data_IF_460431657140
#
_entry.id   IF_460431657140
#
_cell.length_a   1.000
_cell.length_b   1.000
_cell.length_c   1.000
_cell.angle_alpha   90.00
_cell.angle_beta   90.00
_cell.angle_gamma   90.00
#
_symmetry.space_group_name_H-M   'P 1'
#
loop_
_entity.id
_entity.type
_entity.pdbx_description
1 polymer ?
#
# COMPACT_ATOMS: atom_id res chain seq x y z
N UNK A 1 -70.63 -8.10 2.02
CA UNK A 1 -69.60 -8.03 1.86
C UNK A 1 -68.43 -8.00 1.98
N UNK A 2 -68.11 -7.86 2.15
CA UNK A 2 -66.92 -8.05 2.10
C UNK A 2 -65.63 -7.65 2.38
N UNK A 3 -64.90 -7.96 2.54
CA UNK A 3 -64.04 -6.78 2.44
C UNK A 3 -63.15 -6.48 2.92
N UNK A 4 -62.60 -6.59 2.58
CA UNK A 4 -61.44 -7.28 2.81
C UNK A 4 -61.15 -6.57 3.27
N UNK A 5 -59.95 -6.54 3.06
CA UNK A 5 -59.22 -6.61 3.10
C UNK A 5 -58.18 -6.45 3.39
N UNK A 6 -57.94 -5.86 3.45
CA UNK A 6 -57.02 -5.92 3.67
C UNK A 6 -55.51 -6.04 4.08
N UNK A 7 -55.07 -5.99 3.70
CA UNK A 7 -53.61 -5.83 4.07
C UNK A 7 -52.84 -5.43 4.44
N UNK A 8 -52.06 -5.45 3.97
CA UNK A 8 -51.54 -5.19 4.19
C UNK A 8 -50.47 -4.95 4.38
N UNK A 9 -49.59 -5.17 4.81
CA UNK A 9 -49.12 -4.71 4.83
C UNK A 9 -47.77 -4.83 4.91
N UNK A 10 -47.39 -4.77 4.93
CA UNK A 10 -46.27 -5.05 5.10
C UNK A 10 -44.82 -4.52 5.10
N UNK A 11 -44.82 -4.80 4.57
CA UNK A 11 -43.97 -4.61 4.72
C UNK A 11 -42.52 -3.97 5.28
N UNK A 12 -42.08 -3.65 5.47
CA UNK A 12 -41.30 -3.35 6.26
C UNK A 12 -40.19 -3.94 6.30
N UNK A 13 -39.82 -4.37 6.69
CA UNK A 13 -38.46 -5.26 5.55
C UNK A 13 -37.52 -4.14 5.70
N UNK A 14 -37.11 -4.31 4.88
CA UNK A 14 -36.45 -3.39 5.16
C UNK A 14 -35.53 -2.64 5.59
N UNK A 15 -34.95 -2.58 6.00
CA UNK A 15 -34.12 -2.01 6.81
C UNK A 15 -33.11 -2.65 7.21
N UNK A 16 -33.07 -3.18 6.94
CA UNK A 16 -32.48 -3.53 8.08
C UNK A 16 -30.58 -3.39 7.35
N UNK A 17 -30.30 -3.31 6.42
CA UNK A 17 -29.15 -3.16 5.90
C UNK A 17 -28.61 -2.07 6.82
N UNK A 18 -28.23 -1.91 6.46
CA UNK A 18 -27.71 -0.46 7.29
C UNK A 18 -26.73 -1.25 7.73
N UNK A 19 -26.79 -1.51 8.78
CA UNK A 19 -25.78 -1.84 9.43
C UNK A 19 -24.01 -2.15 9.39
N UNK A 20 -24.32 -2.68 8.49
CA UNK A 20 -22.67 -3.29 8.09
C UNK A 20 -21.77 -2.15 8.29
N UNK A 21 -21.77 -1.27 7.62
CA UNK A 21 -20.93 -0.80 7.65
C UNK A 21 -20.33 -0.05 8.55
N UNK A 22 -20.61 -0.51 9.57
CA UNK A 22 -19.95 0.18 10.71
C UNK A 22 -18.61 -0.22 10.77
N UNK A 23 -17.64 -1.02 10.24
CA UNK A 23 -16.88 -1.57 10.97
C UNK A 23 -15.62 -0.68 11.01
N UNK A 24 -15.27 -0.13 12.02
CA UNK A 24 -14.27 0.85 11.59
C UNK A 24 -12.98 0.23 11.80
N UNK A 25 -12.44 1.06 11.38
CA UNK A 25 -10.82 0.65 11.47
C UNK A 25 -10.35 -0.60 11.18
N UNK A 26 -10.54 -1.12 9.99
CA UNK A 26 -10.30 -1.94 9.47
C UNK A 26 -9.02 -1.07 8.75
N UNK A 27 -7.60 -0.64 8.91
CA UNK A 27 -6.98 -0.74 8.10
C UNK A 27 -6.72 -1.12 6.77
N UNK A 28 -6.99 -0.83 5.86
CA UNK A 28 -6.55 -1.55 4.71
C UNK A 28 -4.86 -1.58 4.19
N UNK A 29 -4.67 -2.70 3.97
CA UNK A 29 -3.39 -2.32 2.97
C UNK A 29 -3.03 -1.56 2.24
N UNK A 30 -2.08 -0.96 1.52
CA UNK A 30 -2.39 -0.30 0.29
C UNK A 30 -1.11 -0.61 -0.55
N UNK A 31 -1.02 -0.45 -1.48
CA UNK A 31 -0.07 -0.98 -3.06
C UNK A 31 0.10 1.07 -3.20
N UNK A 32 1.68 1.10 -2.94
CA UNK A 32 2.11 2.33 -3.28
C UNK A 32 3.29 2.08 -4.25
N UNK A 33 3.41 3.13 -5.30
CA UNK A 33 4.83 2.91 -6.07
C UNK A 33 5.88 3.99 -5.98
N UNK A 34 7.75 3.41 -6.39
CA UNK A 34 8.12 4.29 -6.37
C UNK A 34 8.71 3.96 -8.17
N UNK A 35 8.63 4.56 -9.05
CA UNK A 35 9.26 4.93 -10.30
C UNK A 35 10.84 4.91 -10.31
N UNK A 36 11.63 4.46 -11.03
CA UNK A 36 12.85 4.82 -11.03
C UNK A 36 13.04 5.37 -11.97
N UNK A 37 13.49 6.89 -12.22
CA UNK A 37 13.43 7.09 -14.15
C UNK A 37 14.50 8.11 -13.93
N UNK A 38 15.72 7.93 -14.38
CA UNK A 38 16.39 9.45 -14.87
C UNK A 38 17.18 9.20 -13.96
N UNK A 39 17.45 8.01 -13.45
CA UNK A 39 18.57 7.77 -12.45
C UNK A 39 18.17 8.49 -10.89
N UNK A 40 17.14 8.47 -10.72
CA UNK A 40 16.46 8.65 -9.62
C UNK A 40 15.13 7.81 -8.92
N UNK A 41 15.03 7.54 -7.49
CA UNK A 41 13.95 6.89 -7.26
C UNK A 41 13.02 7.92 -6.46
N UNK A 42 11.91 7.89 -7.47
CA UNK A 42 10.63 9.28 -7.36
C UNK A 42 9.47 8.66 -6.63
N UNK A 43 8.84 8.68 -5.42
CA UNK A 43 9.51 9.80 -4.60
C UNK A 43 10.80 9.20 -3.90
N UNK A 44 11.88 10.12 -3.66
CA UNK A 44 12.91 9.47 -2.99
C UNK A 44 12.70 9.27 -1.69
N UNK A 45 11.63 9.61 -0.89
CA UNK A 45 11.48 9.10 0.17
C UNK A 45 9.84 8.76 0.50
N UNK A 46 9.41 7.92 1.08
CA UNK A 46 8.33 7.05 1.14
C UNK A 46 7.66 6.43 2.32
N UNK A 47 6.57 7.65 2.84
CA UNK A 47 6.24 6.89 3.87
C UNK A 47 4.96 6.00 3.83
N UNK A 48 4.79 4.43 5.01
CA UNK A 48 3.94 3.77 4.27
C UNK A 48 3.58 3.39 6.22
N UNK A 49 2.62 1.82 5.76
CA UNK A 49 2.45 1.60 7.17
C UNK A 49 2.74 0.42 6.67
N UNK A 50 3.02 -0.37 8.09
CA UNK A 50 3.25 -1.75 8.38
C UNK A 50 1.78 -2.56 7.79
N UNK A 51 1.94 -3.72 6.29
CA UNK A 51 1.28 -4.15 5.72
C UNK A 51 0.96 -3.93 4.05
N UNK A 52 1.81 -2.84 4.09
CA UNK A 52 1.85 -2.10 2.81
C UNK A 52 3.16 -2.63 1.41
N UNK A 53 2.59 -2.62 0.52
CA UNK A 53 3.31 -3.12 -0.49
C UNK A 53 3.82 -1.97 -1.04
N UNK A 54 5.24 -1.77 -1.74
CA UNK A 54 5.82 -0.77 -2.27
C UNK A 54 6.48 -1.55 -3.68
N UNK A 55 6.08 -1.24 -4.78
CA UNK A 55 6.46 -1.79 -6.30
C UNK A 55 7.24 -0.72 -6.66
N UNK A 56 8.47 -0.68 -7.17
CA UNK A 56 9.58 -0.04 -7.52
C UNK A 56 9.41 -0.60 -9.01
N UNK A 57 9.07 0.60 -10.23
CA UNK A 57 9.09 0.33 -11.21
C UNK A 57 10.66 0.88 -12.34
N UNK A 58 11.08 -0.18 -13.20
CA UNK A 58 11.76 0.66 -13.99
C UNK A 58 11.45 1.38 -15.10
N UNK A 59 11.42 2.62 -15.09
CA UNK A 59 11.16 3.67 -16.61
C UNK A 59 12.13 4.01 -17.68
N UNK A 60 13.53 3.64 -16.81
CA UNK A 60 14.88 4.34 -17.20
C UNK A 60 15.10 2.96 -18.40
N UNK A 61 15.69 3.50 -19.35
CA UNK A 61 16.00 2.40 -20.00
C UNK A 61 17.38 1.31 -20.34
N UNK A 62 18.18 1.78 -19.05
CA UNK A 62 19.17 0.96 -18.22
C UNK A 62 18.86 0.30 -17.41
N UNK A 63 19.45 -0.59 -17.02
CA UNK A 63 19.42 -1.60 -15.89
C UNK A 63 19.27 -0.84 -14.37
N UNK A 64 18.60 -1.18 -13.30
CA UNK A 64 19.13 -0.63 -11.88
C UNK A 64 18.19 -2.07 -10.90
N UNK A 65 18.78 -1.58 -9.83
CA UNK A 65 18.51 -2.43 -8.80
C UNK A 65 17.79 -1.70 -7.62
N UNK A 66 17.41 -2.51 -6.48
CA UNK A 66 16.64 -1.67 -5.34
C UNK A 66 17.69 -2.94 -3.97
N UNK A 67 18.16 -2.21 -3.41
CA UNK A 67 19.08 -3.09 -2.21
C UNK A 67 18.82 -2.43 -1.02
N UNK A 68 18.43 -3.25 -0.19
CA UNK A 68 18.41 -2.60 1.39
C UNK A 68 18.95 -3.45 2.07
N UNK A 69 19.92 -3.28 2.50
CA UNK A 69 21.07 -4.27 2.71
C UNK A 69 20.27 -5.00 4.55
N UNK A 70 20.49 -6.24 3.77
CA UNK A 70 19.78 -7.03 5.14
C UNK A 70 18.29 -6.96 5.33
N UNK A 71 17.89 -6.47 4.12
CA UNK A 71 15.90 -6.31 4.31
C UNK A 71 15.89 -6.79 2.83
N UNK A 72 16.36 -6.34 1.70
CA UNK A 72 15.33 -7.05 0.55
C UNK A 72 16.45 -6.42 -0.66
N UNK A 73 16.14 -7.18 -1.60
CA UNK A 73 17.45 -7.28 -2.68
C UNK A 73 16.25 -7.58 -3.82
N UNK A 74 16.35 -6.47 -4.91
CA UNK A 74 16.17 -6.99 -6.35
C UNK A 74 16.64 -7.34 -7.00
N UNK A 75 16.15 -7.93 -8.05
CA UNK A 75 17.73 -8.65 -9.30
C UNK A 75 17.50 -7.74 -10.20
N UNK A 76 18.31 -7.25 -11.64
CA UNK A 76 18.24 -5.98 -12.08
C UNK A 76 17.12 -5.62 -12.98
N UNK A 77 16.54 -5.42 -12.75
CA UNK A 77 15.53 -4.27 -13.32
C UNK A 77 15.53 -4.08 -15.02
N UNK A 78 15.05 -4.46 -15.96
CA UNK A 78 15.23 -4.16 -16.99
C UNK A 78 13.83 -2.92 -17.13
N UNK A 79 13.97 -2.03 -18.29
CA UNK A 79 13.38 -0.84 -18.41
C UNK A 79 11.74 -1.99 -18.23
N UNK A 80 10.77 -1.49 -17.50
CA UNK A 80 9.53 -1.79 -17.18
C UNK A 80 9.43 -2.93 -16.38
N UNK A 81 10.38 -3.37 -15.95
CA UNK A 81 10.28 -4.44 -14.63
C UNK A 81 10.06 -3.90 -13.44
N UNK A 82 9.79 -5.03 -12.61
CA UNK A 82 9.16 -4.11 -11.43
C UNK A 82 9.78 -5.16 -10.43
N UNK A 83 9.42 -4.81 -9.10
CA UNK A 83 10.08 -5.41 -7.78
C UNK A 83 9.02 -5.17 -6.79
N UNK A 84 8.47 -5.82 -6.17
CA UNK A 84 7.75 -5.47 -5.24
C UNK A 84 8.11 -6.06 -3.53
N UNK A 85 7.89 -5.50 -2.65
CA UNK A 85 8.15 -5.36 -1.32
C UNK A 85 7.46 -5.15 -0.19
N UNK A 86 6.89 -5.97 0.26
CA UNK A 86 5.53 -5.84 1.98
C UNK A 86 6.31 -5.24 2.81
N UNK A 87 6.17 -4.61 3.59
CA UNK A 87 6.88 -4.01 4.73
C UNK A 87 5.70 -4.69 6.12
N UNK A 88 6.49 -5.57 6.73
CA UNK A 88 5.67 -6.04 7.91
C UNK A 88 6.70 -5.87 9.33
N UNK A 89 7.46 -4.79 9.36
CA UNK A 89 7.93 -3.93 10.48
C UNK A 89 8.08 -2.82 10.15
N UNK A 90 7.87 -2.04 11.70
CA UNK A 90 7.91 -0.43 11.00
C UNK A 90 9.37 -0.28 11.54
N UNK A 91 9.82 0.92 10.21
CA UNK A 91 11.35 1.21 10.84
C UNK A 91 11.48 2.13 9.29
N UNK A 92 12.87 2.76 9.29
CA UNK A 92 13.38 2.98 8.22
C UNK A 92 13.91 2.42 7.47
N UNK A 93 13.70 2.21 6.15
CA UNK A 93 14.75 1.18 5.22
C UNK A 93 15.28 1.96 4.23
N UNK A 94 16.63 1.64 4.24
CA UNK A 94 16.90 3.05 3.37
C UNK A 94 17.82 2.16 2.03
N UNK A 95 17.51 2.71 0.77
CA UNK A 95 18.04 1.34 -0.21
C UNK A 95 18.77 2.22 -1.02
N UNK A 96 19.09 1.23 -2.32
CA UNK A 96 19.93 2.14 -3.00
C UNK A 96 20.05 1.61 -4.29
N UNK A 97 20.51 1.76 -5.15
CA UNK A 97 20.98 0.97 -6.62
C UNK A 97 22.50 0.43 -6.64
N UNK A 98 22.27 -1.13 -6.65
CA UNK A 98 23.34 -1.65 -6.46
C UNK A 98 24.23 -1.48 -8.25
N UNK A 99 23.67 -1.03 -9.14
CA UNK A 99 24.49 -0.52 -10.08
C UNK A 99 24.62 0.80 -10.01
N UNK A 100 24.72 1.78 -9.62
CA UNK A 100 24.04 3.03 -9.51
C UNK A 100 24.31 3.71 -7.81
N UNK A 101 25.29 3.47 -6.92
CA UNK A 101 25.31 2.90 -5.39
C UNK A 101 25.02 4.65 -4.73
N UNK A 102 24.99 5.60 -5.93
CA UNK A 102 24.81 7.12 -5.37
C UNK A 102 22.89 7.83 -5.49
N UNK A 103 22.04 6.62 -6.30
CA UNK A 103 21.15 6.06 -6.42
C UNK A 103 20.76 5.84 -5.22
N UNK A 104 19.97 6.51 -4.12
CA UNK A 104 19.40 6.23 -2.37
C UNK A 104 17.76 6.78 -2.69
N UNK A 105 17.16 5.93 -1.67
CA UNK A 105 15.99 6.32 -1.50
C UNK A 105 15.49 5.69 -0.15
N UNK A 106 14.26 5.77 0.56
CA UNK A 106 14.20 5.58 2.20
C UNK A 106 13.07 5.31 1.82
N UNK A 107 12.44 4.20 2.74
CA UNK A 107 10.78 3.50 2.95
C UNK A 107 10.87 3.83 4.63
N UNK A 108 9.99 4.77 5.06
CA UNK A 108 9.57 4.95 6.46
C UNK A 108 7.98 4.46 6.55
N UNK A 109 8.37 3.13 7.62
CA UNK A 109 7.24 2.51 7.81
C UNK A 109 6.69 2.46 8.73
N UNK A 110 5.22 3.12 9.40
CA UNK A 110 4.87 3.44 10.39
C UNK A 110 3.88 2.70 10.64
N UNK A 111 3.90 2.14 12.05
CA UNK A 111 2.51 1.31 12.75
C UNK A 111 1.29 1.74 12.03
N UNK A 112 0.60 0.25 11.89
CA UNK A 112 -0.68 0.57 10.75
C UNK A 112 -1.60 1.58 11.25
N UNK A 113 -1.70 1.40 12.63
CA UNK A 113 -2.84 2.56 13.11
C UNK A 113 -1.96 3.59 13.43
N UNK A 114 -0.96 3.78 12.85
CA UNK A 114 -0.70 5.28 13.50
C UNK A 114 -0.78 5.87 14.70
N UNK A 115 -2.00 6.20 14.53
CA UNK A 115 -2.27 6.75 15.93
C UNK A 115 -1.79 6.22 17.17
N UNK A 116 -1.32 5.80 17.44
CA UNK A 116 -1.25 4.96 18.56
C UNK A 116 -0.07 5.92 18.75
N UNK A 117 0.61 6.19 18.32
CA UNK A 117 1.76 6.14 18.97
C UNK A 117 1.80 7.40 19.45
N UNK A 118 1.67 7.93 19.92
CA UNK A 118 2.08 8.16 20.45
C UNK A 118 2.01 8.01 21.08
N UNK A 119 2.75 7.75 21.49
CA UNK A 119 2.78 8.37 22.74
C UNK A 119 3.11 8.38 22.91
#
# INVERSE_FOLDING_TARGET
MKVLGSVRGAFAAALLLALVSALPGAARAAQLEVKIDNFTFGPQKLTVKVGDTVTWINEDDIPHTVVSTGHFRSKALDTDDKYAFTFTTAGTFEYFCGLHPHMQGSIVVETATGSAATQ
#
